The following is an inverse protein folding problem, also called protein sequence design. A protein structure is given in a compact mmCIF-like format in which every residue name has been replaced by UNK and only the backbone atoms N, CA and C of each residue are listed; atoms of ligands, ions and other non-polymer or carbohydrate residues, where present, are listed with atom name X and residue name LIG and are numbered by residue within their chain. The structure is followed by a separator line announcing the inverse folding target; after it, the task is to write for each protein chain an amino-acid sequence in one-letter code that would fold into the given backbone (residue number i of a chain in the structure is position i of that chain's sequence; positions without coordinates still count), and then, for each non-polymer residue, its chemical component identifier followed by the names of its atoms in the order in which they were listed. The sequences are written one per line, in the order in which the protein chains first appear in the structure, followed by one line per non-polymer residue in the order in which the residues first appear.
data_IF_963373822490
#
_entry.id   IF_963373822490
#
_cell.length_a   1.000
_cell.length_b   1.000
_cell.length_c   1.000
_cell.angle_alpha   90.00
_cell.angle_beta   90.00
_cell.angle_gamma   90.00
#
_symmetry.space_group_name_H-M   'P 1'
#
loop_
_entity.id
_entity.type
_entity.pdbx_description
1 polymer ?
#
# COMPACT_ATOMS: atom_id res chain seq x y z
N UNK A 1 1.04 20.58 20.69
CA UNK A 1 -0.19 20.87 20.72
C UNK A 1 -0.83 20.63 19.37
N UNK A 2 -0.13 20.08 17.99
CA UNK A 2 -0.71 20.55 16.97
C UNK A 2 -1.32 19.04 16.62
N UNK A 3 -0.13 18.07 17.29
CA UNK A 3 -0.63 16.73 16.83
C UNK A 3 -1.70 15.83 17.60
N UNK A 4 -1.72 16.69 19.12
CA UNK A 4 -3.30 16.16 20.00
C UNK A 4 -4.66 16.96 19.00
N UNK A 5 -4.59 17.97 18.42
CA UNK A 5 -5.35 18.52 17.45
C UNK A 5 -5.42 17.63 16.76
N UNK A 6 -4.70 17.19 15.46
CA UNK A 6 -4.48 16.20 13.90
C UNK A 6 -5.19 14.92 14.57
N UNK A 7 -4.96 14.19 15.64
CA UNK A 7 -5.59 13.22 16.38
C UNK A 7 -7.01 12.92 16.39
N UNK A 8 -7.41 14.49 17.26
CA UNK A 8 -8.70 14.57 17.63
C UNK A 8 -9.81 15.11 16.51
N UNK A 9 -8.72 16.00 15.28
CA UNK A 9 -9.58 16.08 13.93
C UNK A 9 -9.98 14.48 12.79
N UNK A 10 -8.96 13.74 12.90
CA UNK A 10 -9.47 12.44 12.38
C UNK A 10 -10.76 11.55 13.21
N UNK A 11 -10.65 11.72 14.51
CA UNK A 11 -11.45 10.92 14.88
C UNK A 11 -12.99 11.82 14.89
N UNK A 12 -12.82 12.86 15.00
CA UNK A 12 -14.25 13.41 14.47
C UNK A 12 -14.70 13.01 12.93
N UNK A 13 -13.57 13.55 12.16
CA UNK A 13 -14.41 13.29 10.78
C UNK A 13 -13.64 12.01 10.15
N UNK A 14 -13.67 10.96 10.78
CA UNK A 14 -13.58 9.68 10.34
C UNK A 14 -14.48 9.01 8.89
N UNK A 15 -15.72 9.73 8.74
CA UNK A 15 -16.29 9.30 7.21
C UNK A 15 -15.55 9.82 6.37
N UNK A 16 -14.91 11.05 6.56
CA UNK A 16 -13.86 11.89 5.32
C UNK A 16 -12.51 11.17 5.14
N UNK A 17 -11.77 10.72 6.39
CA UNK A 17 -10.83 9.86 6.09
C UNK A 17 -10.67 8.55 5.72
N UNK A 18 -12.10 7.75 6.12
CA UNK A 18 -12.42 6.42 6.05
C UNK A 18 -12.02 5.81 3.95
N UNK A 19 -12.58 7.03 2.94
CA UNK A 19 -12.36 6.71 1.86
C UNK A 19 -10.54 6.55 1.61
N UNK A 20 -10.01 7.78 2.13
CA UNK A 20 -8.51 7.82 1.96
C UNK A 20 -7.70 6.69 2.56
N UNK A 21 -8.12 6.06 3.97
CA UNK A 21 -7.30 5.25 4.15
C UNK A 21 -7.00 3.65 3.82
N UNK A 22 -9.33 3.57 3.54
CA UNK A 22 -9.48 2.38 2.57
C UNK A 22 -8.79 2.30 1.25
N UNK A 23 -8.58 3.17 0.19
CA UNK A 23 -7.35 3.22 -0.82
C UNK A 23 -6.33 2.93 -0.74
N UNK A 24 -5.36 3.44 0.31
CA UNK A 24 -4.41 3.52 1.06
C UNK A 24 -4.06 1.61 1.54
N UNK A 25 -5.05 1.12 1.94
CA UNK A 25 -4.86 0.14 2.35
C UNK A 25 -5.06 -0.98 1.35
N UNK A 26 -5.56 -0.60 0.55
CA UNK A 26 -5.89 -1.38 -0.74
C UNK A 26 -5.12 -1.30 -1.46
N UNK A 27 -3.98 -0.33 -1.75
CA UNK A 27 -2.90 -0.07 -2.49
C UNK A 27 -1.84 -0.44 -2.05
N UNK A 28 -1.54 -1.02 -0.64
CA UNK A 28 -0.52 -0.92 -0.35
C UNK A 28 -0.69 -2.87 0.05
N UNK A 29 -2.02 -3.24 0.24
CA UNK A 29 -2.13 -4.68 -0.13
C UNK A 29 -1.85 -5.60 -1.47
N UNK A 30 -2.54 -4.71 -2.81
CA UNK A 30 -2.28 -4.95 -4.14
C UNK A 30 -0.73 -4.95 -4.15
N UNK A 31 0.02 -4.16 -3.77
CA UNK A 31 1.41 -3.96 -4.01
C UNK A 31 2.31 -5.28 -3.57
N UNK A 32 1.65 -5.17 -2.17
CA UNK A 32 2.70 -6.14 -1.77
C UNK A 32 2.12 -7.73 -2.26
N UNK A 33 0.93 -7.85 -2.73
CA UNK A 33 0.98 -9.13 -3.33
C UNK A 33 1.21 -9.31 -4.57
N UNK A 34 1.77 -8.18 -5.39
CA UNK A 34 2.40 -8.70 -6.84
C UNK A 34 3.95 -9.15 -6.49
N UNK A 35 4.32 -8.47 -5.52
CA UNK A 35 5.70 -8.99 -5.39
C UNK A 35 6.08 -9.70 -4.51
N UNK A 36 5.56 -10.06 -3.89
CA UNK A 36 5.26 -11.42 -3.58
C UNK A 36 5.30 -12.65 -4.01
N UNK A 37 4.67 -12.51 -4.81
CA UNK A 37 4.31 -13.42 -5.71
C UNK A 37 5.72 -14.41 -6.42
N UNK A 38 6.74 -12.82 -7.30
CA UNK A 38 7.81 -13.09 -7.21
C UNK A 38 8.98 -13.81 -6.62
N UNK A 39 8.97 -13.93 -5.20
CA UNK A 39 9.70 -14.15 -4.53
C UNK A 39 9.42 -16.03 -4.03
N UNK A 40 7.67 -16.00 -4.76
CA UNK A 40 7.14 -17.64 -4.27
C UNK A 40 7.54 -18.39 -5.24
N UNK A 41 7.52 -17.99 -6.33
CA UNK A 41 7.59 -18.46 -7.98
C UNK A 41 9.49 -19.10 -7.85
N UNK A 42 10.28 -18.33 -7.18
CA UNK A 42 11.75 -18.89 -7.43
C UNK A 42 11.53 -19.60 -6.08
N UNK A 43 10.68 -19.71 -5.29
CA UNK A 43 11.47 -21.25 -4.08
C UNK A 43 10.71 -22.27 -4.61
N UNK A 44 9.88 -22.27 -5.70
CA UNK A 44 9.40 -23.87 -6.40
C UNK A 44 10.55 -24.37 -6.79
N UNK A 45 11.16 -25.41 -6.56
CA UNK A 45 12.23 -26.63 -7.21
C UNK A 45 11.38 -26.41 -8.08
N UNK A 46 12.27 -26.38 -9.56
CA UNK A 46 10.84 -26.90 -11.05
C UNK A 46 12.38 -27.39 -11.67
N UNK A 47 12.09 -28.38 -12.43
CA UNK A 47 12.75 -29.07 -13.52
C UNK A 47 13.34 -28.40 -14.57
N UNK A 48 15.11 -28.30 -14.91
CA UNK A 48 15.94 -27.80 -15.73
C UNK A 48 14.76 -26.91 -17.12
N UNK A 49 13.57 -27.37 -17.31
CA UNK A 49 12.89 -26.80 -18.63
C UNK A 49 12.34 -25.56 -18.56
N UNK A 50 11.17 -25.97 -17.10
CA UNK A 50 10.61 -25.03 -16.58
C UNK A 50 11.30 -23.97 -15.87
N UNK A 51 12.69 -24.22 -15.40
CA UNK A 51 13.46 -22.58 -15.37
C UNK A 51 13.55 -21.95 -16.42
N UNK A 52 13.26 -21.47 -17.46
CA UNK A 52 13.29 -21.02 -18.35
C UNK A 52 12.09 -19.99 -18.71
N UNK A 53 11.08 -20.94 -18.08
CA UNK A 53 9.46 -20.96 -18.21
C UNK A 53 9.59 -19.91 -16.90
N UNK A 54 9.78 -20.05 -15.62
CA UNK A 54 9.89 -19.18 -14.45
C UNK A 54 11.01 -18.06 -14.81
N UNK A 55 11.58 -17.92 -15.37
CA UNK A 55 12.44 -16.78 -15.45
C UNK A 55 11.75 -15.49 -16.68
N UNK A 56 11.47 -16.37 -18.01
CA UNK A 56 9.92 -15.30 -18.36
C UNK A 56 8.89 -14.80 -17.51
N UNK A 57 8.29 -15.66 -16.39
CA UNK A 57 7.10 -15.08 -15.64
C UNK A 57 7.88 -14.42 -14.62
N UNK A 58 9.01 -14.31 -14.10
CA UNK A 58 9.45 -13.15 -13.38
C UNK A 58 9.63 -12.52 -14.18
N UNK A 59 9.98 -12.07 -15.17
CA UNK A 59 10.48 -10.52 -16.02
C UNK A 59 8.97 -10.31 -16.66
N UNK A 60 8.06 -10.83 -16.39
CA UNK A 60 6.18 -9.98 -16.43
C UNK A 60 6.51 -9.59 -15.94
N UNK A 61 5.81 -10.75 -14.44
CA UNK A 61 5.78 -10.28 -13.39
C UNK A 61 6.47 -8.66 -12.58
N UNK A 62 7.88 -8.66 -13.05
CA UNK A 62 8.35 -7.58 -12.59
C UNK A 62 7.84 -6.30 -13.54
N UNK A 63 7.47 -6.55 -14.63
CA UNK A 63 6.90 -5.14 -15.43
C UNK A 63 5.43 -5.15 -15.18
N UNK A 64 4.93 -6.10 -14.76
CA UNK A 64 3.90 -5.60 -13.92
C UNK A 64 4.04 -4.97 -12.72
N UNK A 65 4.65 -5.64 -11.98
CA UNK A 65 4.91 -4.71 -10.30
C UNK A 65 5.06 -2.91 -10.82
N UNK A 66 6.03 -2.57 -11.71
CA UNK A 66 5.90 -1.22 -12.06
C UNK A 66 5.47 -0.66 -12.61
N UNK A 67 4.46 -1.70 -13.29
CA UNK A 67 3.16 -0.79 -13.82
C UNK A 67 1.72 -0.49 -12.82
N UNK A 68 1.77 -1.39 -11.72
CA UNK A 68 0.96 -1.16 -10.56
C UNK A 68 1.48 -0.64 -9.60
N UNK A 69 2.87 0.02 -9.57
CA UNK A 69 3.45 1.05 -8.92
C UNK A 69 2.83 2.33 -9.10
N UNK A 70 2.91 2.52 -10.62
CA UNK A 70 2.53 3.65 -10.98
C UNK A 70 1.24 4.20 -11.01
N UNK A 71 0.25 2.94 -11.21
CA UNK A 71 -1.28 3.25 -11.28
C UNK A 71 -1.37 3.19 -9.47
N UNK A 72 -0.79 2.99 -8.50
CA UNK A 72 -1.15 3.22 -6.95
C UNK A 72 -0.11 4.69 -6.91
N UNK A 73 0.52 4.87 -7.22
CA UNK A 73 0.77 6.53 -7.27
C UNK A 73 0.28 7.44 -7.14
N UNK A 74 -0.57 7.73 -8.66
CA UNK A 74 -1.28 8.29 -9.21
C UNK A 74 -2.89 8.21 -8.24
N UNK A 75 -3.37 7.19 -7.50
CA UNK A 75 -4.17 6.19 -6.29
C UNK A 75 -3.92 7.10 -5.48
N UNK A 76 -2.69 7.04 -5.27
CA UNK A 76 -2.40 7.98 -3.75
C UNK A 76 -2.44 9.31 -3.63
N UNK A 77 -1.73 10.27 -4.77
CA UNK A 77 -2.03 11.30 -5.20
C UNK A 77 -3.62 11.60 -5.43
N UNK A 78 -4.26 11.36 -6.24
CA UNK A 78 -5.92 11.59 -6.44
C UNK A 78 -6.51 11.51 -5.05
N UNK A 79 -6.37 10.36 -3.73
CA UNK A 79 -7.09 10.36 -2.78
C UNK A 79 -7.07 10.99 -1.85
N UNK A 80 -5.32 11.93 -1.69
CA UNK A 80 -4.74 12.82 -1.05
C UNK A 80 -5.07 14.57 -1.52
N UNK A 81 -5.68 14.47 -2.96
CA UNK A 81 -6.40 15.41 -3.47
C UNK A 81 -7.80 15.72 -3.09
N UNK A 82 -8.66 14.42 -2.98
CA UNK A 82 -9.84 14.43 -2.76
C UNK A 82 -10.14 14.70 -1.15
N UNK A 83 -9.09 13.97 -0.26
CA UNK A 83 -9.43 14.41 1.06
C UNK A 83 -9.46 16.10 1.36
N UNK A 84 -7.95 16.86 0.93
CA UNK A 84 -7.99 18.08 0.66
C UNK A 84 -9.17 18.70 0.57
N UNK A 85 -10.02 18.73 -0.69
CA UNK A 85 -10.94 19.23 -1.59
C UNK A 85 -11.87 19.05 -0.61
N UNK A 86 -12.27 17.69 0.06
CA UNK A 86 -13.50 17.56 1.00
C UNK A 86 -13.33 18.94 2.74
N UNK A 87 -12.31 19.01 2.47
CA UNK A 87 -11.34 19.70 4.16
C UNK A 87 -11.41 21.13 3.78
N UNK A 88 -11.61 21.79 2.41
CA UNK A 88 -11.38 22.78 1.74
C UNK A 88 -12.70 24.25 2.95
N UNK A 89 -13.70 23.81 3.55
CA UNK A 89 -14.41 24.39 4.33
C UNK A 89 -14.07 24.35 5.70
N UNK A 90 -13.48 23.56 6.42
CA UNK A 90 -13.03 23.74 7.68
C UNK A 90 -11.59 24.18 7.52
N UNK A 91 -10.85 23.85 6.28
CA UNK A 91 -9.89 25.33 6.24
C UNK A 91 -9.80 26.67 6.14
N UNK A 92 -11.24 27.00 5.35
CA UNK A 92 -11.61 28.20 5.49
C UNK A 92 -11.99 29.06 6.59
N UNK A 93 -12.47 28.05 7.85
CA UNK A 93 -12.87 28.08 9.17
C UNK A 93 -11.53 28.86 10.11
N UNK A 94 -10.57 27.74 9.75
CA UNK A 94 -8.53 27.82 10.21
C UNK A 94 -8.45 29.13 9.88
N UNK A 95 -8.44 29.59 8.81
CA UNK A 95 -7.92 31.36 8.07
C UNK A 95 -8.77 32.03 8.73
N UNK A 96 -10.28 31.97 9.10
CA UNK A 96 -10.69 32.99 9.53
C UNK A 96 -10.41 33.57 10.68
N UNK A 97 -10.53 32.50 11.62
CA UNK A 97 -9.68 31.91 13.16
C UNK A 97 -8.08 32.67 13.62
N UNK A 98 -7.45 32.80 12.46
CA UNK A 98 -6.32 33.92 12.38
C UNK A 98 -4.93 32.84 12.32
N UNK A 99 -5.29 31.56 11.67
CA UNK A 99 -4.59 30.63 11.50
C UNK A 99 -3.53 30.85 10.74
N UNK A 100 -1.92 30.82 10.34
CA UNK A 100 -1.56 30.69 9.02
C UNK A 100 -1.52 29.64 8.18
N UNK A 101 -1.17 29.74 7.04
CA UNK A 101 -1.29 29.02 5.87
C UNK A 101 -0.69 27.46 6.19
N UNK A 102 0.81 27.89 6.53
CA UNK A 102 1.72 27.39 7.01
C UNK A 102 0.84 26.17 8.16
N UNK A 103 0.64 26.54 9.46
CA UNK A 103 -0.23 25.98 10.33
C UNK A 103 -1.17 24.86 9.44
N UNK A 104 -1.69 25.72 9.03
CA UNK A 104 -2.94 24.56 8.30
C UNK A 104 -1.88 23.33 7.56
N UNK A 105 -1.11 23.61 6.78
CA UNK A 105 -0.19 22.58 5.94
C UNK A 105 0.60 21.68 6.80
N UNK A 106 0.79 22.25 8.27
CA UNK A 106 1.46 21.47 8.90
C UNK A 106 0.61 20.18 9.36
N UNK A 107 -0.68 20.81 9.88
CA UNK A 107 -1.59 20.30 10.73
C UNK A 107 -2.21 18.70 9.61
N UNK A 108 -2.53 19.51 8.52
CA UNK A 108 -2.93 18.21 7.37
C UNK A 108 -1.68 17.16 7.22
N UNK A 109 -0.09 17.52 6.81
CA UNK A 109 0.84 16.85 6.75
C UNK A 109 0.88 15.61 7.71
N UNK A 110 0.70 15.54 8.94
CA UNK A 110 1.13 15.11 10.59
C UNK A 110 -0.74 14.40 10.11
N UNK A 111 -1.63 15.09 10.00
CA UNK A 111 -2.94 13.69 9.74
C UNK A 111 -2.84 13.04 8.71
N UNK A 112 -2.49 13.60 7.32
CA UNK A 112 -2.02 12.33 6.88
C UNK A 112 -1.35 11.23 6.35
N UNK A 113 -0.21 12.21 7.31
CA UNK A 113 0.96 11.29 7.76
C UNK A 113 0.84 9.99 8.50
N UNK A 114 -0.01 10.23 9.66
CA UNK A 114 -0.79 9.06 10.66
C UNK A 114 -1.21 8.16 9.85
N UNK A 115 -2.47 8.68 9.41
CA UNK A 115 -2.91 7.92 8.41
C UNK A 115 -2.39 6.78 7.73
N UNK A 116 -1.26 7.66 6.99
CA UNK A 116 -0.39 6.31 5.91
C UNK A 116 0.53 5.50 6.47
N UNK A 117 0.99 5.78 7.74
CA UNK A 117 1.34 4.81 8.46
C UNK A 117 0.57 3.58 8.97
N UNK A 118 -0.95 3.86 9.42
CA UNK A 118 -1.28 3.27 9.86
C UNK A 118 -2.10 2.32 8.99
N UNK A 119 -2.14 2.99 7.72
CA UNK A 119 -2.74 2.04 6.29
C UNK A 119 -1.83 1.53 5.93
N UNK A 120 -0.27 1.83 5.81
CA UNK A 120 1.06 0.93 5.30
C UNK A 120 0.85 -0.25 6.13
N UNK A 121 0.63 -0.26 7.76
CA UNK A 121 0.76 -1.22 8.61
C UNK A 121 -0.82 -2.11 8.63
N UNK A 122 -1.70 -1.92 8.31
CA UNK A 122 -2.29 -2.72 7.95
C UNK A 122 -2.58 -3.34 6.57
N UNK A 123 -2.52 -2.42 5.58
CA UNK A 123 -2.00 -2.79 4.33
C UNK A 123 -1.57 -3.87 4.29
N UNK A 124 -0.01 -3.95 4.59
CA UNK A 124 0.87 -4.99 4.83
C UNK A 124 0.54 -6.80 5.30
N UNK A 125 -0.68 -6.22 6.81
CA UNK A 125 -1.21 -7.50 6.98
C UNK A 125 -2.02 -8.02 5.82
N UNK A 126 -3.20 -7.15 5.74
CA UNK A 126 -4.02 -7.39 4.78
C UNK A 126 -3.45 -8.16 3.63
N UNK A 127 -2.04 -7.75 2.99
CA UNK A 127 -1.31 -8.00 2.01
C UNK A 127 -0.80 -8.94 2.11
N UNK A 128 -0.27 -9.55 2.99
CA UNK A 128 -0.01 -10.88 3.56
C UNK A 128 -0.81 -12.02 3.76
N UNK A 129 -1.59 -11.80 4.46
CA UNK A 129 -3.18 -12.83 3.85
C UNK A 129 -3.20 -13.36 2.62
N UNK A 130 -3.78 -12.05 1.93
CA UNK A 130 -3.64 -12.11 0.30
C UNK A 130 -2.87 -13.09 -0.34
N UNK A 131 -1.65 -12.63 0.17
CA UNK A 131 -0.51 -13.25 -0.90
C UNK A 131 -0.71 -14.78 -0.26
N UNK A 132 -0.86 -15.38 0.69
CA UNK A 132 -0.93 -16.83 1.34
C UNK A 132 -2.33 -17.53 -0.06
N UNK A 133 -2.96 -16.60 -0.09
CA UNK A 133 -3.96 -17.37 -0.45
C UNK A 133 -4.13 -17.57 -2.16
N UNK A 134 -3.08 -16.58 -2.40
CA UNK A 134 -2.78 -16.29 -3.80
C UNK A 134 -1.68 -17.26 -4.19
N UNK A 135 -0.08 -18.11 -3.35
CA UNK A 135 0.36 -18.91 -3.19
C UNK A 135 -0.64 -20.18 -3.56
N UNK A 136 -1.35 -20.36 -2.56
CA UNK A 136 -2.32 -22.02 -2.25
C UNK A 136 -3.01 -21.89 -4.14
N UNK A 137 -3.33 -21.16 -4.35
CA UNK A 137 -4.09 -20.97 -6.11
C UNK A 137 -2.97 -21.43 -7.25
N UNK A 138 -2.13 -20.39 -7.06
CA UNK A 138 -0.95 -20.66 -7.96
C UNK A 138 -0.19 -22.18 -8.01
N UNK A 139 -0.22 -22.63 -6.44
CA UNK A 139 0.26 -24.14 -6.13
C UNK A 139 -0.73 -25.45 -6.67
N UNK A 140 -2.30 -24.61 -6.77
CA UNK A 140 -2.95 -25.51 -7.25
C UNK A 140 -2.85 -25.59 -8.80
N UNK A 141 -3.19 -24.42 -9.52
CA UNK A 141 -2.47 -24.23 -11.24
C UNK A 141 -1.25 -25.25 -11.49
N UNK A 142 -0.78 -25.41 -10.66
CA UNK A 142 0.77 -25.94 -11.58
C UNK A 142 0.53 -27.81 -10.42
N UNK A 143 -0.72 -28.24 -10.33
CA UNK A 143 -0.15 -29.22 -9.95
C UNK A 143 0.97 -29.47 -9.04
N UNK A 144 1.23 -28.72 -7.87
CA UNK A 144 2.64 -28.60 -7.12
C UNK A 144 2.15 -29.49 -5.85
N UNK A 145 2.69 -30.18 -5.34
CA UNK A 145 2.72 -31.16 -4.06
C UNK A 145 2.30 -30.21 -2.59
N UNK A 146 1.42 -29.75 -2.44
CA UNK A 146 1.29 -29.23 -1.34
C UNK A 146 1.72 -29.64 0.02
N UNK A 147 2.37 -30.78 -0.38
CA UNK A 147 2.42 -31.28 1.28
C UNK A 147 3.81 -30.44 1.65
N UNK A 148 4.33 -29.55 0.70
CA UNK A 148 5.69 -28.49 1.12
C UNK A 148 4.81 -27.31 1.43
N UNK A 149 3.90 -27.07 1.44
CA UNK A 149 3.40 -25.57 1.36
C UNK A 149 3.96 -24.97 2.96
N UNK A 150 4.91 -24.43 2.85
CA UNK A 150 5.68 -23.35 3.94
C UNK A 150 5.04 -21.97 3.70
N UNK A 151 4.27 -21.55 4.91
CA UNK A 151 4.27 -19.93 4.86
C UNK A 151 5.26 -18.96 4.65
N UNK A 152 5.57 -18.48 3.55
CA UNK A 152 6.52 -17.66 3.37
C UNK A 152 6.41 -16.02 3.67
N UNK A 153 6.80 -15.91 4.19
CA UNK A 153 7.06 -14.38 4.61
C UNK A 153 8.10 -13.51 3.65
N UNK A 154 7.76 -12.76 2.60
CA UNK A 154 8.53 -12.17 1.90
C UNK A 154 9.47 -10.69 2.35
N UNK A 155 10.34 -11.00 3.31
CA UNK A 155 11.19 -9.69 3.25
C UNK A 155 11.47 -8.95 2.31
N UNK A 156 11.88 -9.40 0.95
CA UNK A 156 11.82 -8.49 -0.27
C UNK A 156 10.80 -7.59 -0.51
N UNK A 157 9.74 -8.36 -0.32
CA UNK A 157 8.40 -7.86 -1.14
C UNK A 157 8.18 -6.82 -0.03
N UNK A 158 8.22 -6.47 1.40
CA UNK A 158 7.58 -6.17 2.50
C UNK A 158 8.96 -4.43 2.08
N UNK A 159 10.01 -4.65 2.03
CA UNK A 159 10.97 -4.07 2.18
C UNK A 159 10.40 -2.96 0.77
N UNK A 160 10.57 -3.83 -0.29
CA UNK A 160 9.75 -2.91 -1.42
C UNK A 160 8.57 -2.07 -1.42
N UNK A 161 7.83 -2.61 -1.31
CA UNK A 161 6.77 -1.87 -0.41
C UNK A 161 6.57 -1.08 0.53
N UNK A 162 7.64 -0.81 1.29
CA UNK A 162 7.89 0.37 2.46
C UNK A 162 8.45 1.35 1.66
N UNK A 163 9.61 0.75 0.59
CA UNK A 163 10.03 2.29 -0.15
C UNK A 163 9.69 2.78 -1.25
N UNK A 164 8.66 2.15 -2.04
CA UNK A 164 8.13 2.11 -3.06
C UNK A 164 6.73 3.39 -2.42
N UNK A 165 6.23 3.04 -1.46
CA UNK A 165 5.30 3.39 -0.46
C UNK A 165 5.52 4.95 0.06
N UNK A 166 6.68 5.14 0.81
CA UNK A 166 7.59 5.93 1.04
C UNK A 166 7.84 7.38 0.13
N UNK A 167 8.09 7.18 -0.97
CA UNK A 167 9.06 7.88 -2.36
C UNK A 167 7.38 8.02 -2.66
N UNK A 168 6.37 7.30 -2.80
CA UNK A 168 5.07 7.88 -3.70
C UNK A 168 4.35 8.66 -2.42
N UNK A 169 4.18 8.77 -1.01
CA UNK A 169 3.89 9.21 -0.20
C UNK A 169 4.76 10.98 0.15
N UNK A 170 5.87 10.75 -0.28
CA UNK A 170 6.79 12.54 -0.44
C UNK A 170 6.81 13.24 -2.16
N UNK A 171 5.74 12.21 -2.60
CA UNK A 171 5.75 13.34 -4.08
C UNK A 171 4.21 14.20 -4.37
#
# INVERSE_FOLDING_TARGET
MLFKLSLKNISKSIKDYAIYFFTLILGVAIFYVFNAIDDQSVMMKVSSTTAEIIKLMTNVLSGVSVFVSIILAFLIVYASRFLIKRRNKEFGVYLTLGMSKKKISLILFIETLIIGIVSLVVGLGIGFLLSQLMSILVANMFEADLTRFQFVFSTNACIKTLIYFSIMYFV
#
